data_IF_568318385972
#
_entry.id   IF_568318385972
#
_cell.length_a   1.000
_cell.length_b   1.000
_cell.length_c   1.000
_cell.angle_alpha   90.00
_cell.angle_beta   90.00
_cell.angle_gamma   90.00
#
_symmetry.space_group_name_H-M   'P 1'
#
loop_
_entity.id
_entity.type
_entity.pdbx_description
1 polymer ?
#
# COMPACT_ATOMS: atom_id res chain seq x y z
N UNK A 1 -4.96 -33.66 21.52
CA UNK A 1 -5.72 -32.95 20.65
C UNK A 1 -6.76 -31.70 21.89
N UNK A 2 -6.33 -31.05 22.12
CA UNK A 2 -6.51 -30.24 22.49
C UNK A 2 -7.54 -29.40 21.99
N UNK A 3 -9.07 -29.68 22.08
CA UNK A 3 -9.51 -28.91 21.28
C UNK A 3 -10.32 -27.71 22.37
N UNK A 4 -9.67 -26.41 22.15
CA UNK A 4 -9.41 -24.73 22.64
C UNK A 4 -10.51 -24.42 22.06
N UNK A 5 -11.90 -24.89 23.03
CA UNK A 5 -12.84 -24.12 22.71
C UNK A 5 -12.63 -22.52 23.26
N UNK A 6 -13.47 -21.85 22.23
CA UNK A 6 -13.24 -20.26 22.85
C UNK A 6 -13.85 -19.64 24.05
N UNK A 7 -15.05 -20.52 24.56
CA UNK A 7 -15.51 -20.54 25.65
C UNK A 7 -14.77 -20.73 26.83
N UNK A 8 -13.35 -21.25 26.81
CA UNK A 8 -12.33 -21.38 27.88
C UNK A 8 -11.37 -20.48 28.10
N UNK A 9 -11.30 -18.86 26.87
CA UNK A 9 -10.65 -17.74 27.40
C UNK A 9 -11.87 -16.66 27.22
N UNK A 10 -12.84 -16.65 27.17
CA UNK A 10 -13.69 -15.97 26.83
C UNK A 10 -14.87 -15.96 28.31
N UNK A 11 -15.06 -17.11 28.31
CA UNK A 11 -16.59 -17.75 29.21
C UNK A 11 -16.09 -17.05 30.58
N UNK A 12 -17.06 -17.21 31.54
CA UNK A 12 -17.36 -16.52 33.27
C UNK A 12 -15.40 -17.07 33.64
N UNK A 13 -15.36 -18.03 33.80
CA UNK A 13 -14.27 -18.64 34.26
C UNK A 13 -13.21 -19.24 32.98
N UNK A 14 -12.99 -18.38 32.11
CA UNK A 14 -12.00 -18.21 31.48
C UNK A 14 -10.47 -17.74 31.62
N UNK A 15 -9.74 -18.27 30.75
CA UNK A 15 -8.11 -17.73 30.98
C UNK A 15 -8.38 -16.39 30.85
N UNK A 16 -9.23 -15.35 30.52
CA UNK A 16 -8.65 -13.90 30.63
C UNK A 16 -9.32 -13.51 31.74
N UNK A 17 -10.78 -14.12 32.31
CA UNK A 17 -11.09 -13.70 33.69
C UNK A 17 -10.56 -14.03 34.37
N UNK A 18 -9.54 -15.18 34.64
CA UNK A 18 -8.49 -15.35 35.66
C UNK A 18 -7.43 -14.13 35.64
N UNK A 19 -6.93 -13.89 34.34
CA UNK A 19 -5.42 -13.42 33.95
C UNK A 19 -5.79 -11.60 33.76
N UNK A 20 -6.71 -11.06 33.79
CA UNK A 20 -6.91 -9.87 33.82
C UNK A 20 -7.75 -9.14 34.74
N UNK A 21 -7.03 -8.53 35.28
CA UNK A 21 -7.93 -7.35 35.97
C UNK A 21 -8.80 -6.44 35.81
N UNK A 22 -9.74 -6.28 36.29
CA UNK A 22 -11.33 -5.61 35.63
C UNK A 22 -11.80 -6.58 34.32
N UNK A 23 -11.51 -7.83 33.70
CA UNK A 23 -12.42 -8.52 33.18
C UNK A 23 -13.75 -8.32 32.98
N UNK A 24 -14.27 -8.18 32.10
CA UNK A 24 -16.35 -8.06 32.35
C UNK A 24 -16.52 -9.38 31.13
N UNK A 25 -17.26 -9.97 32.14
CA UNK A 25 -17.80 -11.43 31.14
C UNK A 25 -19.13 -10.64 30.07
N UNK A 26 -19.07 -10.91 29.32
CA UNK A 26 -20.31 -10.47 28.15
C UNK A 26 -20.44 -11.67 27.32
N UNK A 27 -21.48 -12.03 27.48
CA UNK A 27 -22.20 -12.95 26.94
C UNK A 27 -22.66 -12.58 25.13
N UNK A 28 -22.74 -11.62 24.67
CA UNK A 28 -22.55 -11.61 23.41
C UNK A 28 -21.06 -11.72 22.74
N UNK A 29 -20.00 -11.05 23.14
CA UNK A 29 -19.18 -11.48 22.74
C UNK A 29 -18.28 -12.94 23.08
N UNK A 30 -18.70 -13.71 23.71
CA UNK A 30 -19.02 -15.21 23.50
C UNK A 30 -19.45 -15.86 22.41
N UNK A 31 -20.67 -15.00 22.55
CA UNK A 31 -21.73 -15.50 21.09
C UNK A 31 -21.34 -15.17 19.81
N UNK A 32 -20.56 -14.30 20.10
CA UNK A 32 -19.63 -13.42 18.70
C UNK A 32 -18.77 -14.39 18.31
N UNK A 33 -17.65 -15.11 19.14
CA UNK A 33 -16.89 -15.54 19.39
C UNK A 33 -16.28 -17.46 18.68
N UNK A 34 -17.95 -17.90 19.22
CA UNK A 34 -18.63 -19.25 18.93
C UNK A 34 -18.69 -19.35 17.81
N UNK A 35 -19.78 -18.20 17.29
CA UNK A 35 -20.04 -18.01 15.49
C UNK A 35 -19.20 -17.83 14.98
N UNK A 36 -18.07 -17.04 15.35
CA UNK A 36 -16.38 -16.77 14.47
C UNK A 36 -15.97 -18.72 14.34
N UNK A 37 -16.17 -19.03 15.44
CA UNK A 37 -15.15 -20.60 15.93
C UNK A 37 -15.69 -21.39 14.50
N UNK A 38 -16.96 -21.18 14.36
CA UNK A 38 -17.93 -22.56 13.88
C UNK A 38 -17.95 -21.84 12.28
N UNK A 39 -17.77 -20.29 12.08
CA UNK A 39 -17.24 -20.04 10.56
C UNK A 39 -16.50 -20.74 10.02
N UNK A 40 -15.05 -20.53 10.58
CA UNK A 40 -13.93 -21.25 10.51
C UNK A 40 -13.93 -22.20 10.36
N UNK A 41 -14.46 -23.31 11.42
CA UNK A 41 -14.15 -25.04 11.19
C UNK A 41 -15.23 -25.19 9.61
N UNK A 42 -16.11 -24.59 9.92
CA UNK A 42 -17.07 -24.98 8.45
C UNK A 42 -16.65 -24.52 7.30
N UNK A 43 -15.72 -23.77 6.83
CA UNK A 43 -15.62 -22.96 5.75
C UNK A 43 -17.36 -22.31 5.45
N UNK A 44 -17.28 -21.42 6.41
CA UNK A 44 -18.33 -20.65 5.96
C UNK A 44 -18.65 -18.89 6.15
N UNK A 45 -18.94 -18.48 5.19
CA UNK A 45 -19.53 -16.90 5.74
C UNK A 45 -20.44 -16.67 6.82
N UNK A 46 -19.98 -15.68 7.68
CA UNK A 46 -20.61 -15.03 8.51
C UNK A 46 -20.30 -13.60 8.60
N UNK A 47 -21.60 -12.95 8.73
CA UNK A 47 -21.61 -11.48 8.70
C UNK A 47 -22.55 -11.43 10.61
N UNK A 48 -21.56 -10.34 10.97
CA UNK A 48 -21.97 -10.03 12.30
C UNK A 48 -22.27 -8.84 12.77
N UNK A 49 -23.32 -7.94 12.89
CA UNK A 49 -23.37 -6.68 13.81
C UNK A 49 -23.30 -7.02 14.99
N UNK A 50 -22.49 -5.90 15.32
CA UNK A 50 -21.84 -6.04 16.79
C UNK A 50 -21.50 -4.79 17.32
N UNK A 51 -22.54 -3.94 18.84
CA UNK A 51 -22.17 -2.96 19.06
C UNK A 51 -21.01 -2.29 19.58
N UNK A 52 -20.67 -1.20 19.76
CA UNK A 52 -19.52 -0.56 20.53
C UNK A 52 -19.03 -1.66 21.76
N UNK A 53 -18.16 -1.57 21.84
CA UNK A 53 -17.65 -1.67 23.44
C UNK A 53 -18.13 -3.51 23.70
N UNK A 54 -18.59 -4.23 22.46
CA UNK A 54 -18.83 -5.62 23.02
C UNK A 54 -17.29 -6.33 22.86
N UNK A 55 -16.39 -5.63 22.68
CA UNK A 55 -14.99 -6.89 22.92
C UNK A 55 -14.87 -7.62 20.96
N UNK A 56 -15.39 -6.53 20.12
CA UNK A 56 -15.36 -7.47 18.75
C UNK A 56 -14.08 -7.55 18.74
N UNK A 57 -12.89 -7.72 18.83
CA UNK A 57 -11.40 -7.75 18.28
C UNK A 57 -11.26 -8.78 18.81
N UNK A 58 -11.53 -9.04 20.07
CA UNK A 58 -11.12 -9.89 20.85
C UNK A 58 -12.01 -11.67 20.58
N UNK A 59 -12.79 -11.43 20.41
CA UNK A 59 -14.27 -12.11 19.60
C UNK A 59 -13.93 -12.73 18.35
N UNK A 60 -13.25 -11.72 17.22
CA UNK A 60 -12.66 -12.38 16.25
C UNK A 60 -11.44 -13.11 16.34
N UNK A 61 -10.50 -12.00 17.27
CA UNK A 61 -8.79 -12.53 17.07
C UNK A 61 -8.62 -13.79 17.80
N UNK A 62 -9.27 -14.25 18.80
CA UNK A 62 -9.30 -15.56 19.71
C UNK A 62 -9.44 -16.73 18.65
N UNK A 63 -10.55 -17.05 18.47
CA UNK A 63 -11.28 -17.93 17.35
C UNK A 63 -9.91 -18.32 16.00
N UNK A 64 -9.65 -17.16 15.56
CA UNK A 64 -8.66 -16.72 14.22
C UNK A 64 -7.51 -17.33 15.01
N UNK A 65 -6.72 -16.98 15.96
CA UNK A 65 -5.12 -17.66 16.05
C UNK A 65 -5.58 -19.10 16.50
N UNK A 66 -6.77 -19.57 17.52
CA UNK A 66 -6.47 -20.84 17.46
C UNK A 66 -7.01 -21.80 16.81
N UNK A 67 -7.77 -21.57 15.21
CA UNK A 67 -7.49 -22.23 14.34
C UNK A 67 -6.74 -21.87 13.43
N UNK A 68 -6.15 -20.61 13.56
CA UNK A 68 -4.31 -20.51 12.55
C UNK A 68 -3.41 -21.25 12.67
N UNK A 69 -3.56 -21.93 14.37
CA UNK A 69 -2.33 -22.68 14.87
C UNK A 69 -2.43 -23.96 14.47
N UNK A 70 -3.88 -24.24 15.28
CA UNK A 70 -3.97 -25.74 15.48
C UNK A 70 -4.35 -26.46 13.80
N UNK A 71 -4.34 -26.02 12.67
CA UNK A 71 -4.20 -26.24 11.41
C UNK A 71 -3.17 -25.76 10.61
N UNK A 72 -2.41 -24.84 11.25
CA UNK A 72 -1.08 -24.11 10.57
C UNK A 72 -1.50 -23.66 9.48
N UNK A 73 -2.41 -22.78 9.38
CA UNK A 73 -3.32 -22.09 8.23
C UNK A 73 -3.59 -20.62 8.53
N UNK A 74 -3.49 -19.84 7.36
CA UNK A 74 -2.96 -18.55 7.63
C UNK A 74 -4.50 -17.48 7.48
N UNK A 75 -4.84 -16.56 8.98
CA UNK A 75 -6.13 -15.84 8.49
C UNK A 75 -5.64 -14.35 8.30
N UNK A 76 -6.03 -13.04 7.03
CA UNK A 76 -6.09 -12.28 6.91
C UNK A 76 -7.16 -11.23 7.94
N UNK A 77 -6.54 -10.58 8.78
CA UNK A 77 -7.66 -9.58 9.58
C UNK A 77 -7.23 -8.18 8.51
N UNK A 78 -8.69 -7.53 8.34
CA UNK A 78 -8.09 -6.40 7.41
C UNK A 78 -8.89 -5.23 8.17
N UNK A 79 -8.83 -4.27 8.33
CA UNK A 79 -9.17 -3.07 8.89
C UNK A 79 -9.33 -2.04 8.53
N UNK A 80 -10.73 -0.94 8.32
CA UNK A 80 -10.72 -0.09 7.58
C UNK A 80 -9.36 1.02 7.85
N UNK A 81 -9.33 1.69 9.03
CA UNK A 81 -8.53 2.26 9.40
C UNK A 81 -6.91 2.29 10.07
N UNK A 82 -6.23 3.55 9.73
CA UNK A 82 -4.79 3.06 10.37
C UNK A 82 -4.98 3.36 12.00
N UNK A 83 -5.35 3.92 12.36
CA UNK A 83 -5.79 3.78 13.90
C UNK A 83 -6.18 2.15 14.77
N UNK A 84 -7.33 1.79 14.05
CA UNK A 84 -7.78 0.57 14.37
C UNK A 84 -6.43 -0.50 13.92
N UNK A 85 -5.58 -0.63 13.36
CA UNK A 85 -4.80 -1.71 13.23
C UNK A 85 -3.72 -1.15 13.68
N UNK A 86 -3.42 -0.04 14.57
CA UNK A 86 -1.99 -0.02 15.57
C UNK A 86 -2.96 -0.36 16.96
N UNK A 87 -4.24 -0.19 17.35
CA UNK A 87 -4.94 -0.48 18.29
C UNK A 87 -4.64 -2.42 18.28
N UNK A 88 -4.78 -2.92 17.23
CA UNK A 88 -4.60 -4.59 16.84
C UNK A 88 -3.10 -4.47 17.88
N UNK A 89 -1.87 -4.07 16.79
CA UNK A 89 -1.00 -4.60 17.06
C UNK A 89 0.14 -3.73 18.05
N UNK A 90 -0.56 -2.48 19.10
CA UNK A 90 0.15 -2.88 20.23
C UNK A 90 -0.41 -2.94 21.38
N UNK A 91 -1.90 -3.12 21.19
CA UNK A 91 -2.58 -3.70 22.63
C UNK A 91 -2.97 -5.27 22.47
N UNK A 92 -4.04 -5.21 21.36
CA UNK A 92 -4.83 -6.82 21.20
C UNK A 92 -3.96 -7.75 21.15
N UNK A 93 -2.72 -8.10 19.84
CA UNK A 93 -1.94 -8.98 19.40
C UNK A 93 -0.86 -8.94 20.73
N UNK A 94 -0.20 -8.01 21.79
CA UNK A 94 0.52 -8.32 22.81
C UNK A 94 -0.20 -9.10 23.89
N UNK A 95 -0.98 -7.84 24.08
CA UNK A 95 -2.32 -8.74 25.24
C UNK A 95 -2.39 -10.35 24.98
N UNK A 96 -2.70 -10.42 23.88
CA UNK A 96 -3.06 -12.04 23.12
C UNK A 96 -1.91 -12.87 23.30
N UNK A 97 -0.55 -12.57 23.13
CA UNK A 97 0.44 -13.50 23.18
C UNK A 97 1.28 -13.69 24.44
N UNK A 98 0.77 -13.07 25.68
CA UNK A 98 1.34 -12.48 27.01
C UNK A 98 -0.31 -13.60 27.83
N UNK A 99 -1.09 -13.55 27.28
CA UNK A 99 -2.43 -14.23 28.32
C UNK A 99 -2.84 -15.38 27.63
N UNK A 100 -3.02 -15.98 26.53
CA UNK A 100 -3.36 -16.84 25.26
C UNK A 100 -2.93 -18.05 26.05
N UNK A 101 -1.38 -18.02 26.15
CA UNK A 101 -0.27 -19.07 26.29
C UNK A 101 -0.14 -20.19 25.15
N UNK A 102 -0.49 -19.14 23.92
CA UNK A 102 -0.25 -19.84 23.00
C UNK A 102 0.79 -19.16 21.84
N UNK A 103 2.20 -19.92 21.68
CA UNK A 103 2.75 -19.55 20.40
C UNK A 103 2.20 -19.25 19.20
N UNK A 104 1.90 -17.54 18.88
CA UNK A 104 1.38 -17.68 17.41
C UNK A 104 2.42 -16.52 16.93
N UNK A 105 2.12 -16.39 15.29
CA UNK A 105 3.18 -15.51 14.26
C UNK A 105 2.13 -14.49 14.08
N UNK A 106 2.80 -13.45 14.14
CA UNK A 106 1.57 -12.06 13.08
C UNK A 106 2.68 -11.27 12.47
N UNK A 107 1.67 -10.51 11.21
CA UNK A 107 2.83 -9.75 10.32
C UNK A 107 1.66 -8.50 9.64
N UNK A 108 2.29 -7.08 10.17
CA UNK A 108 1.85 -5.90 9.50
C UNK A 108 1.98 -6.28 8.23
N UNK A 109 1.19 -5.76 7.04
CA UNK A 109 1.25 -5.98 5.78
C UNK A 109 1.20 -4.38 5.40
N UNK A 110 1.96 -3.53 4.55
CA UNK A 110 1.97 -2.50 3.75
C UNK A 110 1.74 -2.39 2.82
N UNK A 111 1.31 -1.56 1.95
CA UNK A 111 1.71 -0.78 0.76
C UNK A 111 2.96 -0.92 0.01
N UNK A 112 3.76 -1.45 -0.58
CA UNK A 112 5.12 -0.85 -1.39
C UNK A 112 5.28 1.00 -0.67
N UNK A 113 5.19 1.53 -1.50
CA UNK A 113 5.47 2.96 -0.91
C UNK A 113 5.25 2.78 0.37
N UNK A 114 5.10 2.41 1.51
CA UNK A 114 5.09 2.17 2.58
C UNK A 114 6.44 1.67 3.36
N UNK A 115 7.36 1.43 2.50
CA UNK A 115 8.80 1.70 3.31
C UNK A 115 9.72 2.24 2.70
N UNK A 116 11.12 2.19 3.14
CA UNK A 116 11.97 3.17 2.96
C UNK A 116 12.52 2.37 1.78
N UNK A 117 13.38 2.65 0.88
CA UNK A 117 14.49 1.65 0.39
C UNK A 117 15.96 2.42 0.27
N UNK A 118 16.48 1.82 1.27
CA UNK A 118 17.62 2.35 1.22
C UNK A 118 18.36 2.52 -0.29
N UNK A 119 18.81 1.56 -0.98
CA UNK A 119 19.54 1.88 -2.68
C UNK A 119 18.86 3.99 -2.51
N UNK A 120 17.52 3.80 -2.77
CA UNK A 120 17.10 5.36 -3.20
C UNK A 120 17.87 6.30 -2.42
N UNK A 121 17.97 5.94 -0.88
CA UNK A 121 18.21 6.87 0.23
C UNK A 121 20.06 7.45 0.12
N UNK A 122 20.14 6.09 -0.06
CA UNK A 122 21.85 6.56 -0.81
C UNK A 122 21.94 7.36 -2.09
N UNK A 123 21.21 7.11 -2.81
CA UNK A 123 21.35 7.44 -4.20
C UNK A 123 20.90 9.16 -4.12
N UNK A 124 20.10 9.61 -3.15
CA UNK A 124 19.32 10.50 -3.11
C UNK A 124 20.01 11.71 -2.45
N UNK A 125 21.81 11.29 -1.76
CA UNK A 125 22.63 12.16 -0.87
C UNK A 125 23.76 12.31 -2.00
N UNK A 126 23.51 11.64 -3.37
CA UNK A 126 24.14 11.59 -4.48
C UNK A 126 24.30 13.02 -5.51
N UNK A 127 22.54 12.93 -5.62
CA UNK A 127 22.32 13.69 -6.63
C UNK A 127 21.49 15.31 -6.70
N UNK A 128 21.44 15.87 -5.60
CA UNK A 128 21.03 17.14 -5.64
C UNK A 128 20.13 17.35 -5.36
N UNK A 129 19.43 16.60 -5.30
CA UNK A 129 17.52 16.32 -5.58
C UNK A 129 17.09 17.41 -5.01
N UNK A 130 17.14 17.62 -3.80
CA UNK A 130 17.04 18.39 -2.88
C UNK A 130 16.68 20.10 -3.03
N UNK A 131 15.42 20.42 -2.84
CA UNK A 131 15.66 22.45 -3.74
C UNK A 131 16.10 23.24 -2.57
N UNK A 132 15.73 22.87 -1.26
CA UNK A 132 15.47 23.38 0.00
C UNK A 132 16.04 23.05 1.05
N UNK A 133 16.81 24.11 1.93
CA UNK A 133 17.11 23.28 2.97
C UNK A 133 16.84 22.78 3.94
N UNK A 134 15.00 22.90 3.86
CA UNK A 134 14.25 21.85 4.85
C UNK A 134 13.96 20.74 4.45
N UNK A 135 14.25 20.38 2.63
CA UNK A 135 14.28 19.17 2.25
C UNK A 135 14.99 18.35 2.79
N UNK A 136 16.76 18.91 2.31
CA UNK A 136 17.86 17.91 3.01
C UNK A 136 17.94 18.01 4.08
N UNK A 137 17.41 18.54 5.15
CA UNK A 137 17.50 18.53 6.49
C UNK A 137 16.22 17.06 6.85
N UNK A 138 15.62 16.84 6.75
CA UNK A 138 14.41 15.58 5.97
C UNK A 138 14.99 14.69 5.84
N UNK A 139 15.47 14.79 4.70
CA UNK A 139 16.59 13.06 3.92
C UNK A 139 17.63 12.99 5.53
N UNK A 140 18.28 14.25 5.42
CA UNK A 140 19.24 13.44 6.69
C UNK A 140 19.15 12.99 8.06
N UNK A 141 17.63 13.72 8.34
CA UNK A 141 17.30 12.80 9.86
C UNK A 141 16.49 11.32 8.74
N UNK A 142 16.05 11.07 7.90
CA UNK A 142 15.59 10.16 7.29
C UNK A 142 16.96 9.07 6.95
N UNK A 143 18.07 9.62 6.41
CA UNK A 143 19.17 8.56 6.69
C UNK A 143 19.63 8.28 8.46
N UNK A 144 19.92 9.65 9.29
CA UNK A 144 20.18 8.82 10.27
C UNK A 144 19.51 7.96 11.09
N UNK A 145 17.36 8.25 10.89
CA UNK A 145 16.53 6.64 11.52
C UNK A 145 16.80 5.73 10.89
N UNK A 146 17.54 5.58 9.25
CA UNK A 146 17.79 4.58 8.42
C UNK A 146 18.38 3.31 9.49
N UNK A 147 19.78 3.91 9.88
CA UNK A 147 20.21 3.37 10.80
C UNK A 147 19.49 2.45 12.17
N UNK A 148 18.54 3.09 12.36
CA UNK A 148 18.36 2.77 14.21
C UNK A 148 16.41 1.67 13.98
N UNK A 149 16.07 2.08 12.74
CA UNK A 149 14.56 1.36 12.28
C UNK A 149 14.53 0.21 12.00
N UNK A 150 13.91 -0.62 12.65
CA UNK A 150 13.74 -2.30 11.97
C UNK A 150 13.01 -2.27 10.86
N UNK A 151 12.57 -1.46 10.89
CA UNK A 151 10.81 -1.67 9.64
C UNK A 151 11.20 -1.27 8.45
N UNK A 152 11.73 -0.16 8.42
CA UNK A 152 11.75 1.15 7.36
C UNK A 152 10.22 2.05 6.90
N UNK A 153 9.70 1.93 7.85
CA UNK A 153 8.04 2.18 7.89
C UNK A 153 7.80 3.91 7.80
N UNK A 154 7.18 4.43 6.68
CA UNK A 154 6.94 5.30 6.67
C UNK A 154 6.68 6.20 8.06
N UNK A 155 5.31 5.23 8.74
CA UNK A 155 4.89 5.80 9.76
C UNK A 155 6.19 5.80 10.82
N UNK A 156 6.72 5.06 10.92
CA UNK A 156 7.61 4.92 12.15
C UNK A 156 8.70 6.30 12.13
N UNK A 157 8.68 7.24 11.18
CA UNK A 157 9.21 8.40 11.48
C UNK A 157 8.94 9.02 12.16
N UNK A 158 9.84 9.66 13.36
CA UNK A 158 9.69 10.51 14.52
C UNK A 158 9.54 12.06 13.62
N UNK A 159 8.99 12.08 12.41
CA UNK A 159 8.51 13.85 12.38
C UNK A 159 7.74 13.12 11.02
N UNK A 160 6.69 14.23 10.51
CA UNK A 160 5.99 14.84 9.47
C UNK A 160 6.91 15.10 8.31
N UNK A 161 7.26 13.60 7.16
CA UNK A 161 8.11 13.80 6.27
C UNK A 161 6.96 14.28 4.94
N UNK A 162 7.52 15.25 4.39
CA UNK A 162 7.52 15.93 3.39
C UNK A 162 7.06 14.60 2.12
N UNK A 163 5.66 14.98 1.44
CA UNK A 163 5.51 13.96 0.38
C UNK A 163 6.73 13.90 -0.89
N UNK A 164 7.23 15.05 -1.28
CA UNK A 164 8.54 15.03 -2.36
C UNK A 164 9.61 14.42 -1.65
N UNK A 165 9.84 14.55 -0.52
CA UNK A 165 11.18 14.16 0.03
C UNK A 165 10.62 12.99 0.33
N UNK A 166 9.56 11.70 0.93
CA UNK A 166 9.14 10.24 1.07
C UNK A 166 9.49 9.78 -0.34
N UNK A 167 8.71 10.39 -1.61
CA UNK A 167 8.90 9.57 -2.78
C UNK A 167 10.11 9.85 -3.47
N UNK A 168 11.03 10.47 -3.27
CA UNK A 168 12.78 10.24 -3.84
C UNK A 168 12.90 9.12 -3.00
N UNK A 169 13.07 8.87 -1.67
CA UNK A 169 13.56 7.77 -0.39
C UNK A 169 12.83 6.55 -0.72
N UNK A 170 11.79 6.78 -0.87
CA UNK A 170 10.39 5.31 -0.74
C UNK A 170 10.79 4.36 -1.40
N UNK A 171 10.22 3.21 -1.23
CA UNK A 171 10.07 2.25 -2.31
C UNK A 171 9.08 2.32 -3.19
N UNK A 172 9.88 2.47 -4.17
CA UNK A 172 8.53 2.40 -5.71
C UNK A 172 8.85 1.11 -6.69
N UNK A 173 7.37 0.09 -6.64
CA UNK A 173 7.40 -1.18 -7.38
C UNK A 173 8.31 -1.23 -8.61
N UNK A 174 8.13 -0.13 -9.73
CA UNK A 174 8.63 0.20 -10.92
C UNK A 174 10.21 0.33 -10.92
N UNK A 175 10.33 1.00 -9.70
CA UNK A 175 12.25 1.42 -10.16
C UNK A 175 12.99 0.24 -8.99
N UNK A 176 11.99 -1.03 -8.65
CA UNK A 176 12.78 -1.73 -7.96
C UNK A 176 13.74 -3.00 -8.45
N UNK A 177 15.03 -2.68 -8.35
CA UNK A 177 15.55 -4.01 -8.60
C UNK A 177 15.48 -5.34 -7.87
N UNK A 178 14.66 -5.25 -7.21
CA UNK A 178 14.25 -6.81 -6.84
C UNK A 178 15.49 -7.85 -6.46
N UNK A 179 15.86 -8.87 -6.50
CA UNK A 179 16.84 -9.31 -6.24
C UNK A 179 18.14 -9.18 -6.38
N UNK A 180 18.19 -8.35 -7.96
CA UNK A 180 19.71 -7.56 -8.21
C UNK A 180 19.88 -6.82 -7.56
N UNK A 181 19.69 -6.40 -6.41
CA UNK A 181 19.40 -4.36 -5.87
C UNK A 181 20.63 -5.19 -4.75
N UNK A 182 21.58 -4.04 -4.87
CA UNK A 182 22.62 -4.10 -3.88
C UNK A 182 22.21 -5.23 -2.13
N UNK A 183 21.40 -3.65 -2.30
CA UNK A 183 20.77 -3.35 -0.70
C UNK A 183 19.54 -4.54 -0.10
N UNK A 184 19.57 -5.59 -0.94
CA UNK A 184 18.36 -6.62 -1.02
C UNK A 184 17.73 -7.35 0.23
N UNK A 185 19.57 -7.88 0.87
CA UNK A 185 20.36 -8.61 2.15
C UNK A 185 19.56 -7.76 3.44
N UNK A 186 19.07 -6.37 3.04
CA UNK A 186 18.99 -5.50 4.35
C UNK A 186 17.68 -4.34 3.83
N UNK A 187 17.10 -4.94 2.60
CA UNK A 187 15.65 -4.84 2.29
C UNK A 187 14.85 -4.76 3.49
N UNK A 188 14.41 -3.57 4.01
CA UNK A 188 13.34 -3.47 4.89
C UNK A 188 11.94 -4.31 4.30
N UNK A 189 11.42 -3.45 3.11
CA UNK A 189 10.64 -4.18 2.23
C UNK A 189 10.55 -6.14 2.22
N UNK A 190 11.63 -6.28 1.65
CA UNK A 190 11.88 -7.67 1.59
C UNK A 190 12.17 -8.69 2.43
N UNK A 191 12.50 -8.15 3.66
CA UNK A 191 12.84 -8.38 4.98
C UNK A 191 11.00 -9.10 5.75
N UNK A 192 9.90 -7.98 5.39
CA UNK A 192 8.49 -7.78 5.96
C UNK A 192 8.18 -9.06 5.51
N UNK A 193 8.31 -9.09 3.57
CA UNK A 193 7.81 -9.96 3.30
C UNK A 193 7.77 -11.09 3.89
N UNK A 194 9.22 -12.07 3.81
CA UNK A 194 9.52 -12.78 4.39
C UNK A 194 9.01 -13.06 5.61
N UNK A 195 8.69 -12.46 6.39
CA UNK A 195 7.81 -12.18 7.85
C UNK A 195 6.43 -13.18 7.62
N UNK A 196 5.71 -12.14 6.34
CA UNK A 196 4.23 -12.64 6.04
C UNK A 196 4.26 -13.89 5.98
N UNK A 197 5.18 -14.59 4.99
CA UNK A 197 4.88 -16.07 4.76
C UNK A 197 4.92 -16.87 5.98
N UNK A 198 5.39 -16.77 6.92
CA UNK A 198 5.47 -17.40 8.29
C UNK A 198 4.70 -16.89 9.26
N UNK A 199 3.77 -16.22 9.06
CA UNK A 199 2.50 -15.42 9.84
C UNK A 199 1.20 -16.28 9.94
N UNK A 200 0.65 -16.79 10.57
CA UNK A 200 -0.33 -17.23 11.33
C UNK A 200 -1.51 -15.81 11.08
N UNK A 201 -1.46 -14.84 11.71
CA UNK A 201 -2.07 -14.15 11.50
C UNK A 201 -1.27 -12.77 10.21
N UNK A 202 -1.90 -12.12 9.01
CA UNK A 202 -1.96 -11.18 8.57
C UNK A 202 -2.41 -10.00 8.82
N UNK A 203 -2.15 -8.99 9.16
CA UNK A 203 -2.85 -7.76 9.87
C UNK A 203 -2.29 -6.63 8.38
N UNK A 204 -3.62 -6.22 7.54
CA UNK A 204 -3.85 -5.52 6.35
C UNK A 204 -4.83 -4.38 6.88
N UNK A 205 -4.73 -3.31 6.17
CA UNK A 205 -5.82 -2.67 5.39
C UNK A 205 -6.78 -3.21 4.54
N UNK A 206 -7.82 -2.62 4.34
CA UNK A 206 -8.59 -2.90 3.18
C UNK A 206 -8.36 -3.05 1.89
N UNK A 207 -7.95 -1.34 1.42
CA UNK A 207 -7.33 -0.94 0.61
C UNK A 207 -6.17 -2.33 -0.14
N UNK A 208 -5.09 -2.56 1.10
CA UNK A 208 -4.18 -3.57 0.78
C UNK A 208 -4.67 -5.04 0.42
N UNK A 209 -5.83 -5.24 1.38
CA UNK A 209 -6.64 -6.40 0.75
C UNK A 209 -7.43 -6.44 -0.45
N UNK A 210 -7.98 -5.38 -1.06
CA UNK A 210 -8.46 -5.19 -2.46
C UNK A 210 -7.08 -4.81 -3.67
N UNK A 211 -6.42 -4.12 -3.12
CA UNK A 211 -5.17 -4.40 -4.30
C UNK A 211 -4.45 -5.53 -4.49
N UNK A 212 -4.40 -6.64 -3.39
CA UNK A 212 -4.21 -8.11 -3.40
C UNK A 212 -5.49 -8.70 -4.33
N UNK A 213 -7.07 -8.70 -4.24
CA UNK A 213 -7.53 -9.05 -4.89
C UNK A 213 -7.54 -8.69 -6.42
N UNK A 214 -7.58 -7.69 -7.05
CA UNK A 214 -7.38 -6.59 -8.11
C UNK A 214 -6.11 -7.23 -9.14
N UNK A 215 -4.86 -7.79 -8.08
CA UNK A 215 -3.61 -8.26 -8.70
C UNK A 215 -4.02 -9.66 -8.58
N UNK A 216 -5.38 -10.76 -8.46
CA UNK A 216 -5.07 -12.16 -8.65
C UNK A 216 -4.77 -12.83 -7.37
N UNK A 217 -4.48 -12.08 -6.20
CA UNK A 217 -3.66 -12.73 -5.35
C UNK A 217 -2.20 -12.85 -4.94
N UNK A 218 -1.58 -11.70 -6.13
CA UNK A 218 0.03 -11.55 -6.17
C UNK A 218 0.63 -10.92 -5.03
N UNK A 219 0.09 -10.08 -4.34
CA UNK A 219 0.36 -8.89 -3.52
C UNK A 219 0.49 -9.79 -1.92
N UNK A 220 -0.19 -10.20 -1.37
CA UNK A 220 -0.35 -10.92 0.15
C UNK A 220 0.34 -12.60 0.06
N UNK A 221 0.50 -13.17 0.71
CA UNK A 221 0.77 -14.76 0.83
C UNK A 221 -0.71 -15.61 0.93
N UNK A 222 -0.62 -16.74 0.11
CA UNK A 222 -1.74 -17.24 0.03
C UNK A 222 -2.37 -17.35 1.75
N UNK A 223 -3.60 -17.49 1.81
CA UNK A 223 -4.15 -17.50 2.98
C UNK A 223 -5.59 -18.40 2.75
N UNK A 224 -6.11 -18.81 4.39
CA UNK A 224 -6.96 -19.70 4.13
C UNK A 224 -8.56 -19.02 5.14
N UNK A 225 -8.37 -17.99 5.53
CA UNK A 225 -9.87 -17.26 5.58
C UNK A 225 -9.28 -15.56 5.65
N UNK A 226 -10.32 -14.94 6.18
CA UNK A 226 -10.46 -13.61 6.09
C UNK A 226 -11.61 -12.78 7.00
N UNK A 227 -11.23 -11.94 7.95
CA UNK A 227 -11.85 -11.55 9.13
C UNK A 227 -11.84 -9.82 8.57
N UNK A 228 -12.92 -9.32 7.99
CA UNK A 228 -13.56 -7.60 7.32
C UNK A 228 -14.10 -7.47 8.94
N UNK A 229 -13.11 -6.22 9.33
CA UNK A 229 -13.67 -5.64 10.58
C UNK A 229 -13.73 -3.93 10.24
N UNK A 230 -14.67 -3.41 10.81
CA UNK A 230 -15.49 -2.07 9.86
C UNK A 230 -15.97 -2.87 8.64
N UNK A 231 -16.72 -3.76 8.96
CA UNK A 231 -16.95 -4.11 7.11
C UNK A 231 -18.22 -3.05 6.73
N UNK A 232 -19.03 -2.16 6.87
CA UNK A 232 -19.51 -1.30 6.56
C UNK A 232 -18.95 -0.24 5.35
N UNK A 233 -17.41 0.16 6.15
CA UNK A 233 -16.28 0.59 4.68
C UNK A 233 -15.74 -0.27 3.54
N UNK A 234 -16.09 -1.27 3.33
CA UNK A 234 -15.80 -2.57 2.31
C UNK A 234 -16.05 -2.43 0.75
N UNK A 235 -17.54 -1.49 0.55
CA UNK A 235 -17.86 -1.38 -0.57
C UNK A 235 -17.37 -0.34 -1.30
N UNK A 236 -16.72 0.85 -0.53
CA UNK A 236 -16.13 2.34 -0.72
C UNK A 236 -14.52 1.54 -1.58
N UNK A 237 -14.23 0.73 -0.31
CA UNK A 237 -12.89 0.20 -0.81
C UNK A 237 -12.21 -0.89 -1.82
N UNK A 238 -13.51 -1.58 -1.93
CA UNK A 238 -13.81 -2.10 -3.68
C UNK A 238 -13.64 -1.38 -4.68
N UNK A 239 -14.32 -0.53 -4.68
CA UNK A 239 -15.00 0.29 -5.79
C UNK A 239 -13.64 1.25 -5.84
N UNK A 240 -12.88 1.72 -4.88
CA UNK A 240 -11.85 2.53 -5.50
C UNK A 240 -10.62 1.41 -5.95
N UNK A 241 -10.82 0.18 -5.65
CA UNK A 241 -9.46 -0.69 -6.24
C UNK A 241 -9.68 -1.64 -7.55
N UNK A 242 -11.07 -1.76 -7.86
CA UNK A 242 -11.96 -2.28 -8.59
C UNK A 242 -12.05 -1.10 -9.84
N UNK A 243 -12.09 0.29 -9.51
CA UNK A 243 -12.44 1.20 -10.77
C UNK A 243 -10.94 1.72 -10.99
N UNK A 244 -11.09 2.59 -12.33
CA UNK A 244 -9.90 2.94 -13.15
C UNK A 244 -10.06 4.53 -12.55
N UNK A 245 -9.13 5.56 -12.14
CA UNK A 245 -9.28 6.38 -11.95
C UNK A 245 -8.25 7.80 -12.72
N UNK A 246 -8.65 8.40 -13.45
CA UNK A 246 -7.63 9.27 -14.36
C UNK A 246 -7.34 10.51 -13.91
N UNK A 247 -6.57 11.70 -13.46
CA UNK A 247 -6.42 12.81 -13.12
C UNK A 247 -5.75 13.43 -13.61
N UNK A 248 -5.89 14.62 -14.25
CA UNK A 248 -4.85 15.29 -15.05
C UNK A 248 -4.00 15.92 -14.30
N UNK A 249 -3.91 15.68 -12.27
CA UNK A 249 -3.23 16.43 -11.50
C UNK A 249 -1.71 15.37 -11.69
N UNK A 250 -1.95 14.28 -11.75
CA UNK A 250 -1.60 13.17 -11.80
C UNK A 250 -0.55 12.96 -13.30
N UNK A 251 -0.86 12.78 -14.12
CA UNK A 251 -0.61 12.79 -15.61
C UNK A 251 0.58 13.87 -15.39
N UNK A 252 -0.04 15.61 -15.38
CA UNK A 252 1.25 16.38 -14.94
C UNK A 252 2.48 16.21 -13.72
N UNK A 253 1.69 16.01 -12.93
CA UNK A 253 2.82 15.42 -12.06
C UNK A 253 3.80 14.67 -12.65
N UNK A 254 3.07 13.23 -13.52
CA UNK A 254 4.54 12.26 -14.01
C UNK A 254 5.13 13.53 -14.95
N UNK A 255 5.09 14.21 -15.89
CA UNK A 255 5.04 14.70 -16.69
C UNK A 255 6.29 15.78 -15.80
N UNK A 256 6.11 16.50 -15.16
CA UNK A 256 6.91 17.34 -13.99
C UNK A 256 8.49 16.40 -13.73
N UNK A 257 7.88 15.27 -13.10
CA UNK A 257 9.36 14.05 -13.18
C UNK A 257 9.97 13.97 -14.39
N UNK A 258 9.64 13.75 -15.70
CA UNK A 258 10.49 13.88 -16.43
C UNK A 258 10.98 14.97 -16.77
N UNK A 259 10.53 15.99 -16.88
CA UNK A 259 11.11 17.41 -17.01
C UNK A 259 10.01 18.15 -16.97
N UNK A 260 10.09 19.09 -15.24
CA UNK A 260 9.65 20.20 -14.85
C UNK A 260 9.52 21.41 -15.65
N UNK A 261 9.14 22.36 -16.64
CA UNK A 261 9.30 23.30 -17.45
C UNK A 261 9.69 24.41 -16.43
N UNK A 262 8.96 24.67 -15.96
CA UNK A 262 9.34 26.05 -14.84
C UNK A 262 10.92 25.80 -13.67
N UNK A 263 10.98 24.57 -13.43
CA UNK A 263 12.27 24.41 -12.44
C UNK A 263 13.55 23.81 -13.47
N UNK A 264 13.29 23.44 -14.32
CA UNK A 264 13.90 22.85 -15.32
C UNK A 264 14.60 21.76 -14.52
N UNK A 265 14.13 21.14 -13.71
CA UNK A 265 14.31 19.76 -12.95
C UNK A 265 13.32 18.62 -13.92
N UNK A 266 14.19 17.87 -13.43
CA UNK A 266 13.24 15.92 -13.64
C UNK A 266 14.54 15.34 -14.43
N UNK A 267 13.75 13.69 -14.75
CA UNK A 267 14.56 12.46 -14.85
C UNK A 267 15.36 13.21 -16.08
N UNK A 268 14.60 13.95 -17.25
CA UNK A 268 15.49 14.18 -18.16
C UNK A 268 16.92 15.35 -18.32
N UNK A 269 17.19 16.46 -16.76
CA UNK A 269 17.73 17.01 -16.89
C UNK A 269 19.28 16.72 -16.88
N UNK A 270 19.40 15.40 -16.17
CA UNK A 270 20.32 14.49 -15.26
C UNK A 270 20.77 13.38 -16.79
N UNK A 271 20.23 13.00 -17.59
CA UNK A 271 21.00 12.71 -18.72
C UNK A 271 21.45 12.86 -19.99
N UNK A 272 22.54 12.79 -20.19
CA UNK A 272 23.67 13.33 -21.16
C UNK A 272 23.34 12.27 -22.40
N UNK A 273 22.34 12.65 -23.28
CA UNK A 273 22.16 11.85 -24.66
C UNK A 273 21.73 12.65 -25.37
N UNK A 274 22.03 12.04 -26.70
CA UNK A 274 21.53 13.16 -27.90
C UNK A 274 19.47 13.78 -28.58
N UNK A 275 19.37 12.11 -27.66
CA UNK A 275 17.63 12.39 -28.01
C UNK A 275 16.68 13.10 -27.03
N UNK A 276 17.65 13.15 -25.96
CA UNK A 276 17.11 14.01 -24.69
C UNK A 276 16.21 15.17 -24.70
N UNK A 277 16.47 16.27 -25.73
CA UNK A 277 15.44 17.62 -26.28
C UNK A 277 14.27 17.10 -27.23
N UNK A 278 14.53 15.87 -27.67
CA UNK A 278 13.29 15.26 -28.47
C UNK A 278 12.62 15.04 -27.92
N UNK A 279 12.69 13.85 -26.49
CA UNK A 279 12.03 13.85 -25.32
C UNK A 279 11.24 15.02 -24.27
N UNK A 280 12.36 15.68 -24.66
CA UNK A 280 11.55 17.07 -23.50
C UNK A 280 10.08 17.60 -24.39
N UNK A 281 10.94 17.62 -25.90
CA UNK A 281 9.46 18.35 -26.50
C UNK A 281 8.07 17.68 -26.91
N UNK A 282 8.63 15.96 -26.84
CA UNK A 282 7.73 15.14 -26.45
C UNK A 282 6.42 15.23 -25.54
N UNK A 283 7.20 15.27 -24.53
CA UNK A 283 6.32 15.52 -22.82
C UNK A 283 5.62 17.10 -22.86
N UNK A 284 6.36 18.08 -23.36
CA UNK A 284 5.57 19.29 -23.86
C UNK A 284 4.45 19.00 -24.26
N UNK A 285 4.57 17.81 -25.62
CA UNK A 285 3.22 18.06 -26.60
C UNK A 285 1.95 17.26 -25.73
N UNK A 286 2.93 16.18 -24.80
CA UNK A 286 1.73 15.52 -23.95
C UNK A 286 0.62 16.28 -23.02
N UNK A 287 1.43 17.41 -22.12
CA UNK A 287 1.26 18.34 -21.36
C UNK A 287 -0.20 19.07 -22.39
N UNK A 288 0.30 19.49 -23.08
CA UNK A 288 -1.18 20.36 -23.97
C UNK A 288 -1.74 19.43 -24.52
N UNK A 289 -1.72 18.04 -25.07
CA UNK A 289 -3.02 17.07 -25.31
C UNK A 289 -3.67 17.05 -23.86
N UNK A 290 -3.07 17.31 -22.74
CA UNK A 290 -3.57 16.51 -21.47
C UNK A 290 -5.00 17.84 -21.22
N UNK A 291 -4.11 19.33 -21.18
CA UNK A 291 -4.68 20.18 -20.99
C UNK A 291 -6.23 20.11 -22.03
N UNK A 292 -5.92 20.14 -23.43
CA UNK A 292 -7.04 20.91 -24.19
C UNK A 292 -8.11 19.27 -24.53
N UNK A 293 -7.63 17.91 -23.63
CA UNK A 293 -8.10 16.97 -23.59
C UNK A 293 -9.36 17.39 -21.98
N UNK A 294 -8.68 17.77 -21.22
CA UNK A 294 -9.58 17.58 -19.64
C UNK A 294 -10.35 19.52 -19.81
N UNK A 295 -9.97 20.76 -20.67
CA UNK A 295 -10.60 21.68 -20.26
C UNK A 295 -11.88 21.30 -21.78
N UNK A 296 -11.60 20.66 -23.08
CA UNK A 296 -12.63 19.97 -23.59
C UNK A 296 -13.98 18.96 -23.05
N UNK A 297 -13.61 18.13 -22.33
CA UNK A 297 -14.46 17.32 -21.11
C UNK A 297 -15.21 18.39 -19.93
N UNK A 298 -14.51 19.48 -19.83
CA UNK A 298 -15.22 20.12 -18.54
C UNK A 298 -15.66 21.07 -19.44
N UNK A 299 -15.34 21.40 -20.43
CA UNK A 299 -16.64 22.18 -21.59
C UNK A 299 -18.32 21.75 -21.69
N UNK A 300 -17.92 20.26 -22.06
CA UNK A 300 -18.87 19.46 -22.65
C UNK A 300 -19.50 18.94 -21.51
N UNK A 301 -19.08 18.25 -20.30
CA UNK A 301 -19.82 17.70 -19.59
C UNK A 301 -19.62 18.30 -17.85
N UNK A 302 -19.35 19.62 -17.93
CA UNK A 302 -19.01 20.36 -16.76
C UNK A 302 -20.31 20.93 -16.34
N UNK A 303 -20.25 20.64 -15.08
CA UNK A 303 -21.31 21.10 -14.18
C UNK A 303 -21.17 21.56 -13.14
N UNK A 304 -22.11 22.77 -12.50
CA UNK A 304 -21.96 23.68 -11.08
C UNK A 304 -21.98 22.67 -10.28
N UNK A 305 -22.64 21.31 -10.34
CA UNK A 305 -21.96 20.61 -8.95
C UNK A 305 -20.98 19.96 -9.50
N UNK A 306 -19.68 19.65 -8.50
CA UNK A 306 -18.95 18.91 -8.57
C UNK A 306 -18.60 18.09 -8.79
N UNK A 307 -19.41 16.46 -9.11
CA UNK A 307 -19.82 15.94 -9.55
C UNK A 307 -20.68 15.56 -10.36
N UNK A 308 -20.55 14.54 -11.78
CA UNK A 308 -21.13 14.18 -12.60
C UNK A 308 -21.32 12.60 -12.76
N UNK A 309 -22.42 11.69 -12.61
CA UNK A 309 -22.03 10.62 -13.08
C UNK A 309 -22.73 9.76 -13.99
N UNK A 310 -22.01 9.42 -15.09
CA UNK A 310 -21.89 8.58 -16.30
C UNK A 310 -22.57 7.44 -15.98
N UNK A 311 -24.36 6.76 -16.50
CA UNK A 311 -24.35 5.45 -16.81
C UNK A 311 -24.42 4.67 -17.78
N UNK A 312 -23.57 5.57 -18.74
CA UNK A 312 -22.91 4.99 -19.88
C UNK A 312 -21.53 5.71 -20.61
N UNK A 313 -20.44 5.12 -21.03
CA UNK A 313 -19.75 6.22 -21.62
C UNK A 313 -19.87 7.47 -21.73
N UNK A 314 -19.01 8.29 -21.40
CA UNK A 314 -19.01 9.85 -22.50
C UNK A 314 -18.89 9.45 -23.84
N UNK A 315 -19.04 9.95 -25.06
CA UNK A 315 -18.36 10.09 -26.26
C UNK A 315 -17.03 10.69 -26.32
N UNK A 316 -16.10 10.18 -26.11
CA UNK A 316 -15.12 11.27 -25.95
C UNK A 316 -13.69 11.08 -27.03
N UNK A 317 -13.26 12.22 -27.56
CA UNK A 317 -12.20 11.43 -28.68
C UNK A 317 -10.44 11.72 -27.49
N UNK A 318 -9.61 10.37 -27.49
CA UNK A 318 -8.65 10.38 -26.21
C UNK A 318 -7.34 11.60 -27.48
N UNK A 319 -7.64 12.29 -27.52
CA UNK A 319 -6.23 13.16 -27.99
C UNK A 319 -5.21 13.26 -27.10
N UNK A 320 -4.84 12.10 -26.14
CA UNK A 320 -3.64 11.86 -25.20
C UNK A 320 -2.78 10.90 -26.13
N UNK A 321 -3.51 9.95 -26.36
CA UNK A 321 -2.97 8.71 -26.77
C UNK A 321 -1.91 8.75 -27.56
N UNK A 322 -2.21 9.61 -28.78
CA UNK A 322 -1.22 9.40 -29.81
C UNK A 322 0.33 9.80 -29.18
N UNK A 323 0.36 11.26 -28.55
CA UNK A 323 1.39 11.81 -28.08
C UNK A 323 1.88 11.10 -26.93
N UNK A 324 1.29 10.64 -26.34
CA UNK A 324 1.68 9.48 -24.98
C UNK A 324 2.38 8.36 -25.87
N UNK A 325 1.85 7.65 -26.86
CA UNK A 325 2.61 6.56 -27.40
C UNK A 325 4.11 7.14 -28.03
N UNK A 326 4.17 8.09 -28.74
CA UNK A 326 4.97 8.99 -29.30
C UNK A 326 6.16 9.11 -27.91
N UNK A 327 6.30 9.94 -26.96
CA UNK A 327 6.74 9.44 -26.02
C UNK A 327 7.27 8.72 -25.34
N UNK A 328 6.39 7.28 -25.15
CA UNK A 328 6.33 6.08 -25.03
C UNK A 328 8.19 5.47 -25.66
N UNK A 329 7.51 5.46 -26.93
CA UNK A 329 8.80 4.90 -27.82
C UNK A 329 10.32 5.84 -27.58
N UNK A 330 9.94 6.74 -27.55
CA UNK A 330 11.32 7.81 -27.59
C UNK A 330 11.79 7.74 -26.58
N UNK A 331 11.25 7.28 -25.21
CA UNK A 331 11.91 6.58 -23.74
C UNK A 331 12.38 5.56 -24.37
N UNK A 332 11.89 4.84 -24.83
CA UNK A 332 12.58 3.21 -24.77
C UNK A 332 13.55 3.29 -25.87
N UNK A 333 13.40 4.04 -26.35
CA UNK A 333 14.79 4.59 -27.55
C UNK A 333 15.65 5.06 -27.04
N UNK A 334 15.42 5.88 -25.69
CA UNK A 334 16.57 6.76 -24.67
C UNK A 334 17.33 5.48 -24.06
N UNK A 335 16.14 4.65 -23.80
CA UNK A 335 16.74 3.84 -22.60
C UNK A 335 17.85 2.66 -23.26
N UNK A 336 17.78 2.10 -24.30
CA UNK A 336 18.71 1.56 -25.43
C UNK A 336 20.04 1.83 -25.06
N UNK A 337 20.13 3.40 -25.24
CA UNK A 337 21.32 4.23 -25.26
C UNK A 337 21.77 4.57 -24.21
N UNK A 338 21.20 4.24 -22.99
CA UNK A 338 21.99 4.11 -21.64
C UNK A 338 23.28 3.74 -20.95
N UNK A 339 24.25 4.34 -20.56
CA UNK A 339 25.34 3.08 -19.79
C UNK A 339 24.93 2.68 -18.59
N UNK A 340 24.15 3.73 -17.80
CA UNK A 340 23.76 3.45 -16.33
C UNK A 340 22.85 2.56 -16.36
N UNK A 341 22.93 1.33 -15.35
CA UNK A 341 22.04 0.77 -14.75
C UNK A 341 20.88 1.24 -13.69
N UNK A 342 20.39 2.54 -13.14
CA UNK A 342 20.18 3.19 -12.84
C UNK A 342 18.89 4.14 -13.90
N UNK A 343 19.29 4.80 -14.85
CA UNK A 343 18.63 5.50 -15.49
C UNK A 343 18.30 4.64 -16.67
N UNK A 344 18.55 3.57 -16.96
CA UNK A 344 17.74 2.27 -17.55
C UNK A 344 16.48 2.68 -16.86
N UNK A 345 16.21 2.25 -15.78
CA UNK A 345 15.78 1.38 -14.93
C UNK A 345 14.69 2.86 -14.64
N UNK A 346 15.18 4.26 -14.31
CA UNK A 346 14.22 5.62 -14.03
C UNK A 346 13.27 5.32 -15.88
N UNK A 347 13.94 5.52 -16.94
CA UNK A 347 13.49 5.40 -17.93
C UNK A 347 12.38 5.03 -18.59
N UNK A 348 12.90 3.35 -18.34
CA UNK A 348 12.00 1.83 -18.68
C UNK A 348 10.63 2.47 -17.70
N UNK A 349 10.55 2.60 -16.23
CA UNK A 349 9.64 2.92 -15.46
C UNK A 349 9.36 4.04 -16.09
N UNK A 350 9.26 4.96 -16.56
CA UNK A 350 8.60 5.78 -17.47
C UNK A 350 8.38 5.87 -18.59
N UNK A 351 8.85 4.38 -19.19
CA UNK A 351 7.93 4.55 -20.37
C UNK A 351 6.79 3.34 -19.89
N UNK A 352 6.75 2.41 -19.12
CA UNK A 352 5.80 1.66 -18.94
C UNK A 352 5.09 2.68 -18.06
N UNK A 353 5.20 3.51 -17.13
CA UNK A 353 3.83 4.80 -17.12
C UNK A 353 3.39 5.22 -17.96
N UNK A 354 3.97 6.08 -19.13
CA UNK A 354 3.15 6.16 -20.43
C UNK A 354 2.49 4.95 -20.85
N UNK A 355 2.47 3.63 -21.44
CA UNK A 355 1.97 2.61 -21.58
C UNK A 355 0.67 2.46 -20.42
N UNK A 356 1.00 2.05 -19.23
CA UNK A 356 -0.04 2.32 -18.65
C UNK A 356 -1.21 3.24 -18.52
N UNK A 357 -1.19 4.47 -18.50
CA UNK A 357 -1.87 5.69 -18.70
C UNK A 357 -2.57 5.33 -20.64
N UNK A 358 -2.28 5.01 -20.98
CA UNK A 358 -2.56 4.68 -22.53
C UNK A 358 -3.94 3.67 -22.62
N UNK A 359 -3.56 2.87 -21.02
CA UNK A 359 -4.73 1.21 -21.55
C UNK A 359 -5.18 1.16 -20.04
N UNK A 360 -5.32 2.25 -19.22
CA UNK A 360 -6.33 2.44 -18.34
C UNK A 360 -6.95 3.26 -18.34
#
# INVERSE_FOLDING_TARGET
MIKENVVKFLGVNGILSEKLEGFEHRPQQVKMAQAVETAFSQAKHLIVEAGTGTGKSLAYLIPAILWAVENNKKVVISTYTKTLQQQILNHDIPFLREKLGISFRYALCMGNENYLSLRRLERSAQTGLFNKSDEEEQRNGIFSWAAKTETGYRSDLPFEVMPQVWEEVGRQKDLCLGKNCKTHSSCFYFKARKKWFGAHLLIVNHHLFFANVANSGAVLPAYDAVVFDEAQNLEDAATQFLGLEISNSNLFYFLDRLHNPRTKKGLLTRLDHAIVPHVRKLAMTVRQAIDAFFTHFLEEYGREDRVVRFYKPPVLDNGIYVPMEALRESLKSLEAGLHSEEDRIDVAAAAERCFEFNNT
#
